data_IF_240818985322
#
_entry.id   IF_240818985322
#
_cell.length_a   1.000
_cell.length_b   1.000
_cell.length_c   1.000
_cell.angle_alpha   90.00
_cell.angle_beta   90.00
_cell.angle_gamma   90.00
#
_symmetry.space_group_name_H-M   'P 1'
#
loop_
_entity.id
_entity.type
_entity.pdbx_description
1 polymer ?
#
# COMPACT_ATOMS: atom_id res chain seq x y z
N UNK A 1 18.79 15.42 13.76
CA UNK A 1 17.51 15.97 13.04
C UNK A 1 16.50 16.55 13.65
N UNK A 2 15.48 17.63 13.32
CA UNK A 2 14.41 17.74 13.98
C UNK A 2 13.78 16.87 13.66
N UNK A 3 12.40 16.45 14.73
CA UNK A 3 11.59 15.42 15.19
C UNK A 3 10.21 17.06 15.58
N UNK A 4 8.86 16.31 14.43
CA UNK A 4 8.07 16.47 14.63
C UNK A 4 6.86 15.40 15.24
N UNK A 5 6.24 15.82 16.12
CA UNK A 5 5.28 14.78 17.08
C UNK A 5 4.05 15.07 16.96
N UNK A 6 3.33 14.42 16.31
CA UNK A 6 1.57 14.59 16.50
C UNK A 6 1.29 13.79 17.96
N UNK A 7 0.79 13.88 19.13
CA UNK A 7 0.40 13.22 20.26
C UNK A 7 -0.43 11.92 19.50
N UNK A 8 -1.60 12.24 19.11
CA UNK A 8 -2.80 11.93 18.47
C UNK A 8 -2.92 11.61 16.75
N UNK A 9 -3.80 12.14 16.50
CA UNK A 9 -4.52 11.82 14.93
C UNK A 9 -3.66 13.12 14.18
N UNK A 10 -2.86 12.88 12.94
CA UNK A 10 -2.46 13.38 12.12
C UNK A 10 -3.66 13.24 10.59
N UNK A 11 -4.50 13.87 10.85
CA UNK A 11 -5.64 14.30 9.37
C UNK A 11 -4.97 15.00 8.24
N UNK A 12 -4.83 15.04 7.06
CA UNK A 12 -4.29 15.33 5.84
C UNK A 12 -5.32 15.59 4.79
N UNK A 13 -5.49 16.32 4.14
CA UNK A 13 -6.00 15.76 2.48
C UNK A 13 -5.04 14.65 1.54
N UNK A 14 -3.20 15.44 1.53
CA UNK A 14 -2.84 14.31 0.76
C UNK A 14 -1.52 14.02 1.90
N UNK A 15 -0.66 13.20 1.60
CA UNK A 15 0.80 12.92 2.12
C UNK A 15 1.58 12.56 0.96
N UNK A 16 3.00 13.17 1.23
CA UNK A 16 3.71 12.60 0.54
C UNK A 16 5.24 12.56 1.26
N UNK A 17 5.66 11.28 1.49
CA UNK A 17 7.20 10.82 1.95
C UNK A 17 8.35 10.34 1.10
N UNK A 18 9.12 11.29 1.51
CA UNK A 18 10.22 11.42 0.28
C UNK A 18 11.72 10.36 0.87
N UNK A 19 12.19 10.03 1.92
CA UNK A 19 12.87 9.15 2.05
C UNK A 19 12.21 8.08 2.54
N UNK A 20 11.33 7.17 3.04
CA UNK A 20 10.79 6.44 3.34
C UNK A 20 10.26 6.33 5.10
N UNK A 21 9.89 5.54 5.86
CA UNK A 21 9.49 5.55 6.78
C UNK A 21 8.52 4.42 7.51
N UNK A 22 8.26 3.90 8.47
CA UNK A 22 8.25 2.97 9.30
C UNK A 22 6.44 3.48 9.93
N UNK A 23 5.29 2.42 9.83
CA UNK A 23 3.80 2.70 9.68
C UNK A 23 3.47 1.34 10.61
N UNK A 24 3.08 1.61 12.14
CA UNK A 24 2.49 0.59 12.44
C UNK A 24 1.14 0.89 12.93
N UNK A 25 0.55 -0.43 13.20
CA UNK A 25 -1.15 -0.50 13.64
C UNK A 25 -1.29 -0.73 12.25
N UNK A 26 -3.34 -0.74 12.32
CA UNK A 26 -4.41 -1.34 11.52
C UNK A 26 -4.29 0.20 10.66
N UNK A 27 -3.84 -0.25 9.18
CA UNK A 27 -4.16 1.10 7.91
C UNK A 27 -5.65 0.78 7.10
N UNK A 28 -6.77 1.14 7.05
CA UNK A 28 -7.94 1.26 6.49
C UNK A 28 -7.89 1.88 5.41
N UNK A 29 -7.37 1.59 4.24
CA UNK A 29 -7.62 2.26 2.68
C UNK A 29 -8.86 1.84 1.84
N UNK A 30 -9.69 3.35 1.62
CA UNK A 30 -11.10 3.02 1.17
C UNK A 30 -10.76 4.07 -0.19
N UNK A 31 -11.74 4.14 -1.44
CA UNK A 31 -11.59 4.93 -2.30
C UNK A 31 -10.69 5.36 -3.30
N UNK A 32 -9.40 4.17 -3.65
CA UNK A 32 -8.87 4.37 -4.45
C UNK A 32 -7.82 3.06 -4.42
N UNK A 33 -6.31 3.47 -4.63
CA UNK A 33 -5.75 2.32 -4.74
C UNK A 33 -3.66 2.64 -3.83
N UNK A 34 -3.98 1.37 -3.03
CA UNK A 34 -2.02 1.49 -2.32
C UNK A 34 -1.38 1.12 -3.59
N UNK A 35 -0.92 1.48 -4.39
CA UNK A 35 0.27 1.27 -5.71
C UNK A 35 1.97 1.14 -5.03
N UNK A 36 2.61 0.12 -5.49
CA UNK A 36 4.06 -0.05 -4.78
C UNK A 36 4.49 -0.24 -6.15
N UNK A 37 5.37 0.10 -6.74
CA UNK A 37 6.43 -0.02 -8.06
C UNK A 37 5.81 -0.38 -9.51
N UNK A 38 4.30 0.26 -9.27
CA UNK A 38 3.41 -0.45 -10.70
C UNK A 38 2.21 -0.98 -9.89
N UNK A 39 2.28 -2.26 -8.59
CA UNK A 39 1.49 -2.99 -8.15
C UNK A 39 0.40 -2.03 -7.45
N UNK A 40 -1.08 -2.73 -7.81
CA UNK A 40 -1.83 -2.46 -6.91
C UNK A 40 -2.57 -3.52 -5.55
N UNK A 41 -2.62 -2.74 -5.01
CA UNK A 41 -2.88 -4.15 -3.42
C UNK A 41 -3.86 -4.99 -3.95
N UNK A 42 -5.04 -4.52 -3.73
CA UNK A 42 -6.44 -4.77 -4.04
C UNK A 42 -6.52 -5.56 -4.71
N UNK A 43 -5.68 -5.56 -6.46
CA UNK A 43 -5.98 -6.08 -7.55
C UNK A 43 -5.03 -7.16 -8.30
N UNK A 44 -3.74 -6.67 -7.59
CA UNK A 44 -2.65 -7.71 -7.75
C UNK A 44 -2.71 -9.32 -8.19
N UNK A 45 -2.50 -9.68 -9.25
CA UNK A 45 -2.70 -10.93 -9.59
C UNK A 45 -0.72 -11.27 -9.80
N UNK A 46 -0.67 -12.57 -9.78
CA UNK A 46 0.79 -13.43 -10.10
C UNK A 46 0.58 -14.47 -10.97
N UNK A 47 1.17 -14.58 -12.38
CA UNK A 47 1.78 -15.04 -13.52
C UNK A 47 2.00 -16.38 -13.31
N UNK A 48 2.41 -17.43 -14.30
CA UNK A 48 3.02 -18.24 -13.91
C UNK A 48 2.89 -19.44 -12.82
N UNK A 49 1.72 -19.46 -12.21
CA UNK A 49 1.35 -20.57 -11.60
C UNK A 49 1.00 -22.23 -11.42
N UNK A 50 0.35 -22.43 -12.66
CA UNK A 50 0.89 -23.78 -13.16
C UNK A 50 1.68 -23.92 -15.02
N UNK A 51 2.12 -25.00 -15.42
CA UNK A 51 2.55 -25.10 -16.60
C UNK A 51 1.20 -24.50 -17.89
N UNK A 52 2.01 -23.70 -18.13
CA UNK A 52 1.02 -23.37 -19.66
C UNK A 52 0.49 -21.60 -19.37
N UNK A 53 1.23 -21.12 -17.87
CA UNK A 53 1.31 -19.74 -17.86
C UNK A 53 -0.20 -18.90 -17.28
N UNK A 54 -0.83 -19.89 -16.82
CA UNK A 54 -1.80 -19.15 -15.80
C UNK A 54 -1.53 -18.34 -14.55
N UNK A 55 -2.50 -17.71 -14.64
CA UNK A 55 -2.37 -16.29 -13.79
C UNK A 55 -3.34 -16.87 -12.21
N UNK A 56 -3.05 -16.19 -11.08
CA UNK A 56 -4.12 -16.30 -9.97
C UNK A 56 -5.33 -15.46 -10.43
N UNK A 57 -6.12 -15.67 -9.45
CA UNK A 57 -7.63 -14.81 -9.03
C UNK A 57 -6.72 -13.55 -8.31
N UNK A 58 -7.46 -12.40 -8.50
CA UNK A 58 -7.41 -11.38 -7.31
C UNK A 58 -7.20 -11.33 -5.81
N UNK A 59 -7.04 -10.94 -4.65
CA UNK A 59 -7.58 -11.69 -3.43
C UNK A 59 -8.43 -11.13 -2.94
N UNK A 60 -8.54 -12.21 -2.25
CA UNK A 60 -10.08 -12.43 -1.40
C UNK A 60 -10.26 -11.60 -0.63
#
# INVERSE_FOLDING_TARGET
TPKVICSDNLTCATLNVTQGGEMTGNFNHQGGAIKSNGIILHSHKHGGVRSGGESTGVPQ
#
